data_IF_505408964461
#
_entry.id   IF_505408964461
#
_cell.length_a   1.000
_cell.length_b   1.000
_cell.length_c   1.000
_cell.angle_alpha   90.00
_cell.angle_beta   90.00
_cell.angle_gamma   90.00
#
_symmetry.space_group_name_H-M   'P 1'
#
loop_
_entity.id
_entity.type
_entity.pdbx_description
1 polymer ?
#
# COMPACT_ATOMS: atom_id res chain seq x y z
N UNK A 1 7.83 25.51 -19.24
CA UNK A 1 7.43 24.79 -18.63
C UNK A 1 7.31 23.33 -18.84
N UNK A 2 7.49 22.76 -19.27
CA UNK A 2 7.23 21.12 -19.88
C UNK A 2 6.25 20.46 -18.66
N UNK A 3 4.57 20.57 -19.20
CA UNK A 3 3.30 19.86 -18.44
C UNK A 3 3.70 18.69 -17.18
N UNK A 4 4.94 18.01 -17.48
CA UNK A 4 5.34 16.78 -16.50
C UNK A 4 5.69 17.10 -15.09
N UNK A 5 6.33 18.36 -15.14
CA UNK A 5 6.49 18.60 -13.84
C UNK A 5 5.86 20.00 -12.89
N UNK A 6 4.70 19.44 -13.25
CA UNK A 6 3.53 20.42 -12.73
C UNK A 6 3.11 19.80 -10.93
N UNK A 7 3.41 20.38 -9.65
CA UNK A 7 2.84 20.13 -8.45
C UNK A 7 1.21 19.52 -8.36
N UNK A 8 0.50 19.64 -9.43
CA UNK A 8 -0.86 18.56 -9.35
C UNK A 8 -0.17 17.50 -9.99
N UNK A 9 0.29 16.93 -10.87
CA UNK A 9 0.97 15.48 -11.37
C UNK A 9 1.79 14.86 -10.28
N UNK A 10 2.70 15.54 -9.90
CA UNK A 10 3.12 14.73 -8.84
C UNK A 10 2.43 14.43 -7.68
N UNK A 11 1.09 15.26 -7.10
CA UNK A 11 0.26 15.22 -6.01
C UNK A 11 -0.48 14.13 -6.52
N UNK A 12 -0.87 13.69 -7.91
CA UNK A 12 -1.93 12.54 -8.11
C UNK A 12 -0.38 11.27 -8.22
N UNK A 13 0.49 11.19 -8.79
CA UNK A 13 0.99 10.39 -8.73
C UNK A 13 1.72 9.63 -7.38
N UNK A 14 1.42 10.66 -6.06
CA UNK A 14 1.75 10.12 -4.56
C UNK A 14 0.29 9.31 -4.21
N UNK A 15 -1.27 9.93 -4.53
CA UNK A 15 -2.53 9.29 -4.20
C UNK A 15 -1.87 7.80 -5.15
N UNK A 16 -1.87 7.99 -6.56
CA UNK A 16 -1.54 6.66 -6.84
C UNK A 16 -1.09 5.41 -6.28
N UNK A 17 0.30 5.98 -5.92
CA UNK A 17 1.26 4.74 -5.16
C UNK A 17 0.39 4.48 -4.00
N UNK A 18 0.28 5.93 -2.87
CA UNK A 18 -0.82 5.34 -1.70
C UNK A 18 -1.94 4.50 -1.97
N UNK A 19 -2.22 4.17 -2.99
CA UNK A 19 -3.83 3.32 -3.50
C UNK A 19 -2.81 1.90 -3.78
N UNK A 20 -2.13 2.19 -4.64
CA UNK A 20 -1.26 0.67 -5.29
C UNK A 20 -0.74 0.28 -3.86
N UNK A 21 -0.30 0.57 -2.69
CA UNK A 21 0.38 0.34 -1.19
C UNK A 21 -0.83 -0.44 -0.86
N UNK A 22 -1.72 0.08 -0.66
CA UNK A 22 -3.43 -0.33 0.27
C UNK A 22 -3.22 -1.56 -0.19
N UNK A 23 -3.75 -1.70 -1.38
CA UNK A 23 -4.30 -3.23 -2.35
C UNK A 23 -3.19 -4.54 -1.80
N UNK A 24 -1.46 -4.12 -0.90
CA UNK A 24 -0.63 -4.90 -0.93
C UNK A 24 -0.57 -5.87 -2.20
N UNK A 25 -0.56 -7.26 -1.45
CA UNK A 25 -0.40 -8.39 -2.83
C UNK A 25 -1.29 -8.60 -3.69
N UNK A 26 -2.48 -7.61 -3.94
CA UNK A 26 -3.48 -7.50 -4.84
C UNK A 26 -4.86 -8.48 -4.60
N UNK A 27 -6.03 -8.12 -5.14
CA UNK A 27 -6.99 -8.55 -4.50
C UNK A 27 -7.27 -10.25 -4.58
N UNK A 28 -6.81 -10.93 -5.67
CA UNK A 28 -6.49 -11.94 -5.43
C UNK A 28 -5.51 -12.76 -3.90
N UNK A 29 -4.85 -12.17 -3.81
CA UNK A 29 -4.17 -12.59 -2.53
C UNK A 29 -4.89 -12.32 -1.29
N UNK A 30 -5.72 -10.76 -1.46
CA UNK A 30 -6.45 -10.59 0.26
C UNK A 30 -7.59 -11.49 0.30
N UNK A 31 -8.38 -11.71 -0.43
CA UNK A 31 -9.36 -13.05 -1.15
C UNK A 31 -9.10 -14.46 -0.14
N UNK A 32 -8.10 -14.72 -0.81
CA UNK A 32 -7.33 -16.07 -0.51
C UNK A 32 -7.17 -16.37 1.25
N UNK A 33 -6.39 -15.02 1.79
CA UNK A 33 -6.38 -15.12 3.31
C UNK A 33 -7.78 -15.16 4.12
N UNK A 34 -8.69 -14.31 3.30
CA UNK A 34 -9.95 -14.67 3.66
C UNK A 34 -10.64 -15.76 3.87
N UNK A 35 -10.93 -16.56 2.45
CA UNK A 35 -11.02 -17.77 2.23
C UNK A 35 -10.40 -18.62 3.56
N UNK A 36 -8.93 -18.30 3.81
CA UNK A 36 -8.63 -18.93 5.01
C UNK A 36 -9.08 -18.63 6.42
N UNK A 37 -10.23 -17.80 6.42
CA UNK A 37 -10.90 -17.37 7.67
C UNK A 37 -9.75 -16.61 8.36
N UNK A 38 -8.44 -15.80 7.58
CA UNK A 38 -7.32 -14.89 8.23
C UNK A 38 -8.02 -13.37 7.42
N UNK A 39 -7.58 -12.41 8.45
CA UNK A 39 -7.24 -11.39 8.55
C UNK A 39 -6.13 -10.75 7.57
N UNK A 40 -6.00 -9.71 6.50
CA UNK A 40 -5.21 -8.68 6.22
C UNK A 40 -4.40 -8.13 7.25
N UNK A 41 -2.88 -8.08 6.55
CA UNK A 41 -2.04 -7.32 8.09
C UNK A 41 -2.88 -5.77 8.67
N UNK A 42 -3.46 -4.89 7.72
CA UNK A 42 -3.88 -3.84 8.22
C UNK A 42 -5.13 -3.96 8.56
N UNK A 43 -5.74 -5.33 8.29
CA UNK A 43 -7.19 -5.74 8.78
C UNK A 43 -6.57 -5.67 10.49
N UNK A 44 -5.82 -6.19 10.86
CA UNK A 44 -5.42 -6.71 11.77
C UNK A 44 -4.97 -5.95 12.97
N UNK A 45 -4.24 -4.64 11.95
CA UNK A 45 -3.91 -3.16 12.50
C UNK A 45 -5.34 -2.97 13.33
N UNK A 46 -5.58 -2.58 12.48
CA UNK A 46 -7.11 -1.86 12.75
C UNK A 46 -8.16 -2.66 13.84
N UNK A 47 -8.19 -4.29 14.22
CA UNK A 47 -8.94 -4.39 15.45
C UNK A 47 -8.05 -4.72 16.66
N UNK A 48 -6.84 -3.82 16.64
CA UNK A 48 -5.68 -4.37 18.09
C UNK A 48 -6.09 -2.81 18.30
N UNK A 49 -6.06 -1.51 17.41
CA UNK A 49 -5.55 -0.42 17.52
C UNK A 49 -7.26 0.27 17.70
N UNK A 50 -6.92 1.80 18.49
CA UNK A 50 -8.17 2.39 18.92
C UNK A 50 -8.39 3.02 16.68
N UNK A 51 -10.17 3.19 16.70
CA UNK A 51 -9.87 3.52 15.59
C UNK A 51 -9.53 5.39 15.13
N UNK A 52 -8.95 5.60 13.76
CA UNK A 52 -8.29 6.64 13.54
C UNK A 52 -6.93 6.76 14.15
N UNK A 53 -6.26 5.88 15.14
CA UNK A 53 -5.02 5.99 15.85
C UNK A 53 -3.64 5.97 15.21
N UNK A 54 -4.12 4.93 14.31
CA UNK A 54 -2.89 4.37 13.67
C UNK A 54 -2.11 5.35 12.38
N UNK A 55 -1.04 5.79 12.77
CA UNK A 55 -0.26 6.57 12.07
C UNK A 55 0.86 5.33 11.10
N UNK A 56 1.01 5.17 9.61
CA UNK A 56 1.75 4.49 9.04
C UNK A 56 3.00 5.02 8.86
N UNK A 57 4.30 3.93 9.50
CA UNK A 57 5.60 4.83 8.64
C UNK A 57 5.80 4.00 7.13
N UNK A 58 6.80 4.38 6.59
CA UNK A 58 7.06 3.46 5.36
C UNK A 58 6.21 3.22 4.44
N UNK A 59 5.05 3.68 4.07
CA UNK A 59 4.25 2.74 3.39
C UNK A 59 4.64 2.45 1.69
N UNK A 60 5.84 3.39 1.40
CA UNK A 60 5.51 3.38 0.37
C UNK A 60 7.32 2.61 -0.05
N UNK A 61 8.41 2.30 0.92
CA UNK A 61 9.18 1.38 0.41
C UNK A 61 9.44 0.26 0.14
N UNK A 62 10.53 0.08 -1.13
CA UNK A 62 10.28 -1.34 -2.05
C UNK A 62 12.14 -1.13 -1.27
N UNK A 63 12.18 -3.22 -1.92
CA UNK A 63 13.08 -3.17 -1.86
C UNK A 63 14.31 -3.04 -2.45
N UNK A 64 15.49 -3.03 -2.56
CA UNK A 64 16.75 -2.90 -3.16
C UNK A 64 17.54 -3.74 -4.03
N UNK A 65 17.24 -5.49 -3.86
CA UNK A 65 17.47 -6.15 -4.88
C UNK A 65 17.34 -6.41 -6.05
N UNK A 66 18.37 -6.91 -6.95
CA UNK A 66 18.19 -7.02 -8.08
C UNK A 66 18.40 -8.38 -8.72
N UNK A 67 18.69 -9.37 -7.46
CA UNK A 67 18.49 -10.98 -7.93
C UNK A 67 17.36 -11.09 -7.76
N UNK A 68 17.61 -12.35 -8.89
CA UNK A 68 16.37 -13.56 -9.51
C UNK A 68 15.05 -12.50 -9.79
N UNK A 69 14.79 -11.53 -10.61
CA UNK A 69 13.76 -10.89 -10.81
C UNK A 69 12.80 -10.26 -10.26
N UNK A 70 13.67 -9.93 -8.89
CA UNK A 70 12.89 -9.07 -7.87
C UNK A 70 13.11 -7.52 -8.24
#
# INVERSE_FOLDING_TARGET
>A
MSQENSTSKKHEELLDKKALSLKGGGDKRVEAQHKRGKLTARERISLLLDDGSFEELDPLVLHRSTNFGL
#
